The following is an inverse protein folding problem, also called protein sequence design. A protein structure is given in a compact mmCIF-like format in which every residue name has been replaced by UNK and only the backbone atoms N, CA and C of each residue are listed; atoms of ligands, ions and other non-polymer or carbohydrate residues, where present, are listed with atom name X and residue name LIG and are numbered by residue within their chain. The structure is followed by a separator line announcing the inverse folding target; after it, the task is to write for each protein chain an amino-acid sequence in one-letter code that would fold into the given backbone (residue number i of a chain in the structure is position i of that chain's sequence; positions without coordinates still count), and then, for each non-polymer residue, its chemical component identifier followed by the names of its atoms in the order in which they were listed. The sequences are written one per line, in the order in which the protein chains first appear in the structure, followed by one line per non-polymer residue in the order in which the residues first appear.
data_IF_369172806969
#
_entry.id   IF_369172806969
#
_cell.length_a   1.000
_cell.length_b   1.000
_cell.length_c   1.000
_cell.angle_alpha   90.00
_cell.angle_beta   90.00
_cell.angle_gamma   90.00
#
_symmetry.space_group_name_H-M   'P 1'
#
loop_
_entity.id
_entity.type
_entity.pdbx_description
1 polymer ?
#
# COMPACT_ATOMS: atom_id res chain seq x y z
N UNK A 1 34.03 -7.51 -22.59
CA UNK A 1 33.47 -8.61 -23.13
C UNK A 1 33.76 -9.89 -23.15
N UNK A 2 33.51 -11.13 -23.12
CA UNK A 2 33.92 -12.08 -23.76
C UNK A 2 33.57 -12.87 -24.76
N UNK A 3 34.62 -12.98 -25.30
CA UNK A 3 34.30 -13.24 -26.66
C UNK A 3 34.56 -14.91 -27.45
N UNK A 4 33.48 -14.94 -28.33
CA UNK A 4 33.06 -16.86 -28.31
C UNK A 4 34.02 -17.01 -29.47
N UNK A 5 34.76 -18.45 -29.36
CA UNK A 5 35.67 -19.24 -30.54
C UNK A 5 35.19 -20.19 -31.06
N UNK A 6 35.47 -19.76 -31.86
CA UNK A 6 34.83 -21.85 -33.16
C UNK A 6 35.71 -22.56 -32.52
N UNK A 7 35.28 -23.84 -32.64
CA UNK A 7 35.50 -24.84 -32.07
C UNK A 7 35.68 -25.70 -33.38
N UNK A 8 36.60 -26.43 -33.71
CA UNK A 8 37.12 -27.74 -34.38
C UNK A 8 35.66 -28.25 -35.35
N UNK A 9 34.52 -28.55 -34.68
CA UNK A 9 33.47 -29.23 -35.07
C UNK A 9 32.21 -28.06 -35.79
N UNK A 10 32.80 -27.00 -35.29
CA UNK A 10 32.27 -26.21 -36.08
C UNK A 10 30.94 -25.15 -35.22
N UNK A 11 30.67 -25.03 -33.90
CA UNK A 11 29.95 -24.82 -32.77
C UNK A 11 30.88 -23.77 -32.10
N UNK A 12 30.27 -22.85 -31.74
CA UNK A 12 30.74 -21.70 -30.84
C UNK A 12 31.18 -21.85 -29.45
N UNK A 13 32.01 -21.42 -28.60
CA UNK A 13 32.63 -21.38 -27.47
C UNK A 13 32.65 -20.28 -26.82
N UNK A 14 31.79 -19.71 -25.83
CA UNK A 14 32.16 -18.36 -24.97
C UNK A 14 32.34 -18.44 -23.51
N UNK A 15 33.70 -18.20 -22.58
CA UNK A 15 33.96 -18.72 -21.59
C UNK A 15 34.17 -17.71 -20.78
N UNK A 16 32.96 -17.57 -19.71
CA UNK A 16 33.39 -16.42 -18.43
C UNK A 16 34.10 -16.93 -17.32
N UNK A 17 34.92 -16.16 -16.47
CA UNK A 17 35.24 -16.57 -14.96
C UNK A 17 34.06 -17.03 -14.24
N UNK A 18 34.15 -17.56 -13.76
CA UNK A 18 33.13 -18.24 -12.52
C UNK A 18 33.72 -17.29 -10.80
N UNK A 19 34.76 -17.94 -10.97
CA UNK A 19 35.42 -17.10 -9.67
C UNK A 19 36.93 -18.26 -9.91
N UNK A 20 37.33 -17.80 -8.61
CA UNK A 20 38.89 -17.91 -8.32
C UNK A 20 39.12 -19.18 -7.16
N UNK A 21 40.03 -20.78 -7.33
CA UNK A 21 39.54 -21.35 -6.08
C UNK A 21 41.06 -21.43 -6.10
N UNK A 22 41.37 -21.28 -4.77
CA UNK A 22 42.58 -21.91 -3.97
C UNK A 22 42.75 -23.04 -3.96
N UNK A 23 43.80 -23.57 -4.34
CA UNK A 23 44.21 -25.25 -3.81
C UNK A 23 45.67 -25.13 -2.91
N UNK A 24 45.93 -26.00 -2.75
CA UNK A 24 47.22 -26.37 -2.06
C UNK A 24 48.09 -27.31 -2.81
N UNK A 25 49.28 -26.72 -3.48
CA UNK A 25 50.09 -27.69 -4.73
C UNK A 25 51.19 -28.63 -3.93
N UNK A 26 51.57 -29.51 -3.86
CA UNK A 26 51.98 -30.57 -3.74
C UNK A 26 53.30 -30.61 -2.53
N UNK A 27 53.88 -29.03 -3.04
CA UNK A 27 54.80 -27.91 -2.54
C UNK A 27 54.21 -27.88 -1.23
N UNK A 28 52.98 -27.90 -0.73
CA UNK A 28 52.17 -26.84 0.58
C UNK A 28 52.18 -25.76 0.14
N UNK A 29 52.39 -25.00 -0.64
CA UNK A 29 51.62 -23.65 -0.95
C UNK A 29 50.33 -23.47 -1.66
N UNK A 30 50.14 -22.77 -1.16
CA UNK A 30 48.46 -22.13 -1.99
C UNK A 30 48.49 -21.78 -3.09
N UNK A 31 47.85 -22.60 -4.18
CA UNK A 31 47.79 -21.48 -5.71
C UNK A 31 46.11 -21.24 -5.99
N UNK A 32 46.37 -20.23 -6.85
CA UNK A 32 44.85 -19.99 -7.19
C UNK A 32 44.44 -20.25 -8.74
N UNK A 33 43.75 -21.06 -8.73
CA UNK A 33 42.92 -21.43 -10.30
C UNK A 33 41.90 -20.63 -10.60
N UNK A 34 41.92 -20.31 -11.62
CA UNK A 34 40.01 -19.46 -12.62
C UNK A 34 39.77 -20.18 -12.61
N UNK A 35 38.51 -20.84 -12.34
CA UNK A 35 37.40 -21.48 -12.72
C UNK A 35 36.74 -20.50 -13.75
N UNK A 36 36.53 -21.31 -15.10
CA UNK A 36 35.39 -20.52 -16.08
C UNK A 36 34.07 -21.63 -16.61
N UNK A 37 32.96 -20.70 -16.76
CA UNK A 37 32.08 -21.69 -16.79
C UNK A 37 31.71 -21.09 -18.75
N UNK A 38 31.78 -22.60 -19.10
CA UNK A 38 31.71 -22.04 -20.61
C UNK A 38 30.16 -22.65 -21.47
N UNK A 39 29.73 -21.51 -22.22
CA UNK A 39 28.73 -21.72 -22.95
C UNK A 39 28.76 -21.78 -24.19
N UNK A 40 27.93 -23.53 -25.01
CA UNK A 40 28.12 -23.41 -26.54
C UNK A 40 26.89 -23.54 -27.37
N UNK A 41 27.33 -23.16 -28.58
CA UNK A 41 25.80 -22.57 -29.34
C UNK A 41 26.53 -23.89 -30.45
N UNK A 42 25.91 -24.51 -31.36
CA UNK A 42 26.30 -25.29 -32.51
C UNK A 42 25.77 -24.95 -33.63
N UNK A 43 25.15 -23.79 -33.86
CA UNK A 43 24.80 -22.71 -35.38
C UNK A 43 26.00 -22.24 -35.42
N UNK A 44 26.65 -23.03 -36.77
CA UNK A 44 28.15 -22.87 -36.89
C UNK A 44 28.07 -21.17 -37.72
N UNK A 45 26.88 -20.59 -37.63
CA UNK A 45 26.80 -19.03 -38.40
C UNK A 45 27.07 -17.82 -37.48
N UNK A 46 27.06 -16.91 -38.05
CA UNK A 46 27.69 -15.41 -37.22
C UNK A 46 26.38 -15.30 -36.16
N UNK A 47 25.72 -15.99 -36.42
CA UNK A 47 24.53 -15.70 -35.35
C UNK A 47 24.39 -16.89 -34.04
N UNK A 48 25.26 -17.75 -34.23
CA UNK A 48 25.34 -18.64 -33.22
C UNK A 48 26.44 -18.05 -32.42
N UNK A 49 27.30 -17.75 -32.98
CA UNK A 49 28.50 -16.64 -32.18
C UNK A 49 27.50 -15.38 -31.24
N UNK A 50 26.82 -14.72 -31.84
CA UNK A 50 26.04 -13.81 -31.17
C UNK A 50 25.22 -14.68 -30.15
N UNK A 51 24.77 -15.63 -29.99
CA UNK A 51 23.43 -16.32 -29.18
C UNK A 51 24.97 -16.92 -28.01
N UNK A 52 26.02 -17.38 -28.56
CA UNK A 52 27.02 -17.82 -27.64
C UNK A 52 27.42 -16.85 -26.68
N UNK A 53 27.90 -15.16 -26.96
CA UNK A 53 28.18 -14.03 -26.16
C UNK A 53 27.38 -13.42 -25.50
N UNK A 54 25.91 -13.85 -25.91
CA UNK A 54 24.81 -13.32 -25.50
C UNK A 54 24.39 -13.58 -24.27
N UNK A 55 24.29 -15.36 -24.06
CA UNK A 55 23.91 -16.21 -23.13
C UNK A 55 25.37 -15.79 -21.90
N UNK A 56 26.92 -15.41 -22.46
CA UNK A 56 27.82 -15.61 -21.57
C UNK A 56 27.51 -14.24 -21.10
N UNK A 57 27.52 -13.23 -22.12
CA UNK A 57 27.16 -11.79 -20.85
C UNK A 57 25.87 -11.63 -20.26
N UNK A 58 24.52 -12.69 -20.43
CA UNK A 58 23.51 -12.51 -19.60
C UNK A 58 23.53 -13.50 -18.05
N UNK A 59 24.28 -14.32 -18.28
CA UNK A 59 25.03 -15.12 -17.08
C UNK A 59 26.28 -14.12 -16.51
N UNK A 60 27.18 -13.38 -17.19
CA UNK A 60 27.59 -12.72 -16.13
C UNK A 60 26.67 -11.64 -15.28
N UNK A 61 26.58 -10.68 -16.24
CA UNK A 61 25.26 -10.18 -15.83
C UNK A 61 24.61 -10.41 -14.13
N UNK A 62 23.87 -11.81 -14.52
CA UNK A 62 22.87 -12.33 -13.55
C UNK A 62 23.98 -12.67 -12.29
N UNK A 63 25.18 -13.13 -12.70
CA UNK A 63 26.51 -13.30 -11.32
C UNK A 63 27.00 -11.92 -10.64
N UNK A 64 27.10 -10.82 -11.37
CA UNK A 64 26.74 -9.36 -10.94
C UNK A 64 26.12 -9.16 -9.65
N UNK A 65 24.81 -9.68 -10.10
CA UNK A 65 23.51 -9.47 -8.80
C UNK A 65 23.50 -10.29 -8.04
N UNK A 66 24.30 -11.61 -7.99
CA UNK A 66 24.41 -12.30 -7.25
C UNK A 66 26.18 -12.06 -6.09
N UNK A 67 25.85 -11.33 -5.32
CA UNK A 67 27.10 -11.36 -4.40
C UNK A 67 27.47 -12.34 -3.43
N UNK A 68 28.75 -12.76 -3.39
CA UNK A 68 28.99 -13.84 -3.05
C UNK A 68 28.66 -14.06 -1.73
N UNK A 69 28.09 -13.20 -0.82
CA UNK A 69 27.78 -13.01 0.69
C UNK A 69 26.48 -13.59 0.28
N UNK A 70 25.71 -14.23 -0.79
CA UNK A 70 24.33 -14.08 -0.60
C UNK A 70 23.69 -15.87 -0.56
N UNK A 71 25.53 -16.18 -1.42
CA UNK A 71 25.34 -17.74 -0.99
C UNK A 71 24.89 -18.78 0.35
N UNK A 72 25.94 -17.89 1.52
CA UNK A 72 25.60 -18.46 2.62
C UNK A 72 24.35 -17.47 3.69
N UNK A 73 23.84 -16.70 3.29
CA UNK A 73 22.87 -16.20 3.77
C UNK A 73 21.70 -16.86 4.45
N UNK A 74 21.18 -16.94 5.42
CA UNK A 74 19.55 -17.57 5.47
C UNK A 74 18.79 -16.49 4.95
N UNK A 75 17.34 -16.96 4.98
CA UNK A 75 16.33 -15.94 4.47
C UNK A 75 15.97 -14.68 5.52
N UNK A 76 15.96 -15.47 7.02
CA UNK A 76 16.33 -14.50 7.91
C UNK A 76 17.07 -13.41 8.01
N UNK A 77 18.30 -13.75 7.83
CA UNK A 77 19.66 -12.66 7.61
C UNK A 77 19.31 -12.24 6.17
N UNK A 78 18.62 -12.46 5.22
CA UNK A 78 18.30 -11.97 4.10
C UNK A 78 17.21 -10.67 4.49
N UNK A 79 16.17 -11.06 4.99
CA UNK A 79 15.10 -10.18 5.51
C UNK A 79 15.97 -9.01 6.49
N UNK A 80 16.81 -9.45 7.35
CA UNK A 80 17.19 -8.43 7.70
C UNK A 80 18.22 -7.30 6.96
N UNK A 81 19.13 -7.75 6.30
CA UNK A 81 19.71 -6.64 5.28
C UNK A 81 18.72 -6.32 4.42
N UNK A 82 17.55 -7.06 3.78
CA UNK A 82 16.46 -5.82 3.06
C UNK A 82 16.35 -5.17 4.20
N UNK A 83 15.34 -4.95 5.00
CA UNK A 83 14.99 -3.80 6.08
C UNK A 83 15.66 -2.78 6.19
N UNK A 84 17.05 -3.20 6.81
CA UNK A 84 17.88 -2.23 7.57
C UNK A 84 18.97 -1.41 6.15
N UNK A 85 18.82 -2.33 4.94
CA UNK A 85 19.21 -1.35 3.91
C UNK A 85 18.75 -0.06 3.50
N UNK A 86 16.80 0.06 4.05
CA UNK A 86 16.12 0.39 3.35
C UNK A 86 15.29 1.43 4.38
N UNK A 87 16.18 1.38 5.39
CA UNK A 87 14.94 2.38 6.96
C UNK A 87 15.27 3.31 6.60
N UNK A 88 16.06 4.35 5.96
CA UNK A 88 16.20 5.46 5.84
C UNK A 88 15.42 5.89 4.60
N UNK A 89 14.61 5.10 3.88
CA UNK A 89 14.07 5.47 2.24
C UNK A 89 12.47 5.11 2.64
N UNK A 90 12.04 4.10 3.87
CA UNK A 90 10.90 3.32 3.42
C UNK A 90 10.24 4.47 4.45
N UNK A 91 8.98 4.53 5.06
CA UNK A 91 7.82 5.10 5.90
C UNK A 91 8.48 4.38 7.27
N UNK A 92 8.57 5.19 8.28
CA UNK A 92 8.56 4.23 9.87
C UNK A 92 7.74 2.90 10.02
N UNK A 93 6.30 3.87 9.87
CA UNK A 93 5.84 2.23 9.71
C UNK A 93 5.84 1.04 8.75
N UNK A 94 5.73 1.25 7.51
CA UNK A 94 5.96 0.02 6.75
C UNK A 94 7.79 -0.88 7.50
N UNK A 95 8.45 -0.16 8.10
CA UNK A 95 9.54 -0.88 8.92
C UNK A 95 9.13 -1.42 9.72
N UNK A 96 8.24 -0.58 10.49
CA UNK A 96 7.79 -1.32 11.70
C UNK A 96 7.16 -2.82 11.56
N UNK A 97 6.23 -2.68 10.56
CA UNK A 97 5.21 -3.81 9.78
C UNK A 97 6.14 -4.44 9.26
N UNK A 98 7.29 -4.53 8.61
CA UNK A 98 8.55 -5.43 8.21
C UNK A 98 8.94 -6.14 9.66
N UNK A 99 9.83 -5.60 10.46
CA UNK A 99 9.85 -5.77 11.74
C UNK A 99 9.02 -6.81 12.32
N UNK A 100 7.64 -6.14 12.54
CA UNK A 100 6.56 -7.06 12.89
C UNK A 100 6.39 -8.46 11.92
N UNK A 101 6.31 -8.41 10.74
CA UNK A 101 6.47 -9.71 9.94
C UNK A 101 7.64 -10.49 10.57
N UNK A 102 8.60 -10.21 10.39
CA UNK A 102 9.77 -11.07 11.22
C UNK A 102 9.53 -11.98 12.05
N UNK A 103 9.30 -10.61 12.98
CA UNK A 103 9.46 -11.83 13.89
C UNK A 103 7.82 -12.36 14.85
N UNK A 104 7.27 -12.10 13.75
CA UNK A 104 5.18 -12.84 14.26
C UNK A 104 5.62 -14.17 13.22
N UNK A 105 5.83 -13.69 11.79
CA UNK A 105 5.54 -14.74 10.92
C UNK A 105 6.47 -15.33 10.13
N UNK A 106 5.73 -16.17 9.99
CA UNK A 106 6.99 -17.03 8.82
C UNK A 106 8.59 -18.09 8.97
N UNK A 107 8.16 -18.05 10.39
CA UNK A 107 9.34 -18.55 11.25
C UNK A 107 9.98 -19.68 10.39
N UNK A 108 9.16 -20.87 9.71
CA UNK A 108 9.78 -21.44 9.05
C UNK A 108 10.26 -21.63 7.94
N UNK A 109 10.68 -20.38 7.13
CA UNK A 109 11.19 -19.72 6.37
C UNK A 109 12.87 -18.83 6.88
N UNK A 110 12.91 -18.59 8.09
CA UNK A 110 13.72 -18.13 8.71
C UNK A 110 15.18 -18.70 8.92
N UNK A 111 15.35 -19.88 9.02
CA UNK A 111 16.44 -20.89 8.85
C UNK A 111 16.69 -21.36 7.77
N UNK A 112 16.05 -21.25 6.95
CA UNK A 112 16.40 -21.89 5.32
C UNK A 112 17.61 -21.00 4.43
N UNK A 113 18.54 -21.38 4.08
CA UNK A 113 19.40 -20.83 3.31
C UNK A 113 19.18 -20.03 2.26
N UNK A 114 18.91 -18.56 1.75
CA UNK A 114 18.38 -17.81 0.57
C UNK A 114 18.47 -19.02 -0.76
N UNK A 115 19.31 -19.34 -1.00
CA UNK A 115 19.60 -20.16 -2.16
C UNK A 115 19.02 -21.61 -2.79
N UNK A 116 18.77 -21.96 -0.88
CA UNK A 116 18.09 -23.47 -0.87
C UNK A 116 16.39 -23.17 -1.02
N UNK A 117 15.35 -22.31 -0.52
CA UNK A 117 14.43 -22.10 -0.68
C UNK A 117 13.78 -22.57 -1.44
N UNK A 118 12.70 -23.27 -1.38
CA UNK A 118 12.20 -23.94 -2.81
C UNK A 118 10.66 -23.39 -3.15
N UNK A 119 9.75 -23.31 -4.02
CA UNK A 119 8.51 -22.65 -4.06
C UNK A 119 7.84 -23.53 -2.73
N UNK A 120 7.73 -24.96 -2.40
CA UNK A 120 7.20 -25.29 -2.05
C UNK A 120 7.73 -25.05 -0.27
N UNK A 121 8.53 -24.61 0.64
CA UNK A 121 8.56 -23.95 1.25
C UNK A 121 7.72 -22.88 1.41
N UNK A 122 7.68 -22.21 0.84
CA UNK A 122 6.98 -20.59 0.25
C UNK A 122 5.83 -21.07 0.52
N UNK A 123 5.06 -21.86 -0.29
CA UNK A 123 3.80 -22.42 -0.19
C UNK A 123 3.73 -22.95 1.27
N UNK A 124 4.21 -23.79 1.57
CA UNK A 124 4.02 -24.10 3.35
C UNK A 124 3.63 -23.16 4.38
N UNK A 125 4.87 -22.45 4.39
CA UNK A 125 4.52 -21.40 5.12
C UNK A 125 3.45 -20.15 4.71
N UNK A 126 3.20 -20.17 4.00
CA UNK A 126 1.99 -19.26 3.34
C UNK A 126 0.68 -19.84 3.81
N UNK A 127 0.53 -20.83 3.53
CA UNK A 127 -0.65 -21.92 4.40
C UNK A 127 -0.64 -22.02 5.61
N UNK A 128 0.36 -22.00 6.10
CA UNK A 128 0.61 -21.69 8.20
C UNK A 128 -0.61 -20.34 8.59
N UNK A 129 0.33 -19.06 7.65
CA UNK A 129 -0.03 -18.56 8.19
C UNK A 129 -1.69 -18.05 7.81
N UNK A 130 -1.91 -18.56 6.57
CA UNK A 130 -3.55 -18.69 5.85
C UNK A 130 -4.55 -19.32 6.91
N UNK A 131 -4.48 -20.66 8.35
CA UNK A 131 -4.87 -20.85 8.73
C UNK A 131 -5.24 -19.89 9.99
N UNK A 132 -4.48 -18.94 10.06
CA UNK A 132 -4.62 -17.75 11.59
C UNK A 132 -4.93 -16.49 11.02
N UNK A 133 -4.40 -16.28 9.69
CA UNK A 133 -4.94 -14.76 9.29
C UNK A 133 -5.37 -14.48 8.23
N UNK A 134 -6.08 -12.97 7.92
CA UNK A 134 -6.66 -12.32 6.89
C UNK A 134 -6.32 -12.71 5.60
N UNK A 135 -6.78 -13.33 4.59
CA UNK A 135 -6.29 -13.06 3.09
C UNK A 135 -5.48 -11.47 3.31
N UNK A 136 -5.66 -10.46 3.29
CA UNK A 136 -5.16 -9.24 2.85
C UNK A 136 -3.65 -9.20 3.82
N UNK A 137 -3.69 -9.91 5.20
CA UNK A 137 -2.22 -10.11 5.83
C UNK A 137 -1.82 -10.90 5.42
N UNK A 138 -1.84 -11.87 5.35
CA UNK A 138 -1.29 -13.21 4.08
C UNK A 138 -0.40 -12.69 2.84
N UNK A 139 -1.34 -11.85 2.29
CA UNK A 139 -0.64 -11.39 1.12
C UNK A 139 0.02 -10.17 1.33
N UNK A 140 0.20 -9.39 2.28
CA UNK A 140 0.72 -8.51 2.65
C UNK A 140 2.30 -9.35 3.26
N UNK A 141 1.99 -10.37 3.81
CA UNK A 141 3.14 -11.50 4.85
C UNK A 141 3.98 -11.74 2.86
N UNK A 142 3.29 -12.46 2.07
CA UNK A 142 3.69 -13.07 0.97
C UNK A 142 4.54 -11.87 -0.40
N UNK A 143 3.86 -10.41 0.42
CA UNK A 143 4.82 -9.55 -0.61
C UNK A 143 5.89 -8.87 0.03
N UNK A 144 6.33 -9.42 0.96
CA UNK A 144 7.71 -8.68 1.75
C UNK A 144 8.64 -10.05 1.44
N UNK A 145 8.29 -11.62 1.58
CA UNK A 145 8.73 -12.53 0.57
C UNK A 145 9.09 -12.37 -0.44
N UNK A 146 8.24 -12.02 -1.29
CA UNK A 146 8.69 -11.87 -2.67
C UNK A 146 9.20 -10.74 -3.01
N UNK A 147 9.48 -9.67 -2.29
CA UNK A 147 10.61 -8.46 -2.25
C UNK A 147 11.74 -8.97 -1.71
N UNK A 148 12.24 -10.05 -0.75
CA UNK A 148 12.94 -9.80 -0.48
C UNK A 148 13.86 -10.77 -1.76
N UNK A 149 13.12 -12.25 -1.98
CA UNK A 149 13.67 -13.13 -2.53
C UNK A 149 13.83 -12.21 -4.53
N UNK A 150 13.26 -11.23 -4.94
CA UNK A 150 13.34 -10.14 -6.04
C UNK A 150 15.15 -10.23 -5.84
N UNK A 151 15.63 -9.64 -4.82
CA UNK A 151 16.67 -9.31 -4.27
C UNK A 151 17.55 -10.02 -4.67
N UNK A 152 17.42 -10.87 -3.85
CA UNK A 152 18.28 -12.17 -3.41
C UNK A 152 18.68 -13.18 -4.20
N UNK A 153 17.45 -13.57 -4.75
CA UNK A 153 16.99 -14.68 -5.93
C UNK A 153 16.36 -14.33 -6.47
N UNK A 154 17.07 -13.35 -7.71
CA UNK A 154 16.61 -12.53 -9.10
C UNK A 154 15.76 -13.17 -10.10
N UNK A 155 16.24 -14.63 -10.37
CA UNK A 155 16.12 -16.03 -11.02
C UNK A 155 14.41 -16.53 -11.28
N UNK A 156 14.40 -16.84 -9.51
CA UNK A 156 13.18 -17.25 -8.99
C UNK A 156 12.12 -16.81 -8.80
N UNK A 157 11.10 -17.64 -10.04
CA UNK A 157 10.07 -17.32 -10.31
C UNK A 157 9.06 -17.67 -9.28
N UNK A 158 8.02 -16.50 -8.71
CA UNK A 158 6.84 -17.11 -7.34
C UNK A 158 5.93 -17.21 -8.11
N UNK A 159 5.18 -18.64 -7.90
CA UNK A 159 3.84 -19.00 -8.38
C UNK A 159 3.12 -20.03 -7.07
N UNK A 160 3.03 -18.87 -6.21
CA UNK A 160 2.26 -18.84 -4.69
C UNK A 160 0.76 -18.63 -4.65
N UNK A 161 0.13 -20.31 -4.57
CA UNK A 161 -0.97 -19.86 -4.24
C UNK A 161 -1.56 -19.37 -3.36
N UNK A 162 -2.28 -17.76 -3.58
CA UNK A 162 -3.20 -17.03 -2.18
C UNK A 162 -4.84 -17.45 -1.97
N UNK A 163 -4.46 -16.81 -0.43
CA UNK A 163 -5.97 -16.86 -0.18
C UNK A 163 -7.07 -16.03 -0.72
N UNK A 164 -8.05 -16.18 -1.55
CA UNK A 164 -8.99 -15.37 -1.97
C UNK A 164 -9.22 -13.87 -1.47
N UNK A 165 -8.97 -12.75 -2.17
CA UNK A 165 -9.28 -11.23 -1.15
C UNK A 165 -10.87 -11.34 -0.98
N UNK A 166 -11.56 -11.10 0.14
CA UNK A 166 -12.49 -10.93 0.23
C UNK A 166 -12.69 -9.49 0.68
N UNK A 167 -13.97 -9.56 0.27
CA UNK A 167 -14.91 -8.17 0.18
C UNK A 167 -15.05 -7.74 1.47
N UNK A 168 -14.23 -6.31 2.31
CA UNK A 168 -15.08 -6.16 3.29
C UNK A 168 -16.20 -4.65 3.07
N UNK A 169 -17.85 -5.43 3.38
CA UNK A 169 -18.20 -4.84 3.85
C UNK A 169 -18.09 -3.42 4.90
N UNK A 170 -18.03 -2.25 4.32
CA UNK A 170 -17.41 -1.05 4.74
C UNK A 170 -18.65 -0.60 5.47
N UNK A 171 -18.91 -0.17 7.05
CA UNK A 171 -20.11 0.20 7.07
C UNK A 171 -19.95 1.59 6.91
N UNK A 172 -20.70 2.62 6.73
CA UNK A 172 -20.85 4.08 6.71
C UNK A 172 -21.60 4.39 7.61
N UNK A 173 -21.71 5.17 8.78
CA UNK A 173 -22.63 5.90 9.57
C UNK A 173 -23.36 6.88 8.96
N UNK A 174 -25.06 6.73 9.07
CA UNK A 174 -25.98 7.57 8.64
C UNK A 174 -25.81 9.00 9.23
N UNK A 175 -26.63 9.84 8.69
CA UNK A 175 -26.57 11.45 9.02
C UNK A 175 -27.14 11.68 10.45
N UNK A 176 -28.15 10.61 10.96
CA UNK A 176 -28.27 10.41 12.41
C UNK A 176 -27.42 10.11 13.16
N UNK A 177 -26.93 9.28 12.55
CA UNK A 177 -25.88 8.24 13.68
C UNK A 177 -24.36 9.49 14.04
N UNK A 178 -23.96 10.27 13.10
CA UNK A 178 -23.16 11.62 12.81
C UNK A 178 -23.49 11.88 13.75
N UNK A 179 -24.57 12.55 13.72
CA UNK A 179 -25.36 13.73 14.47
C UNK A 179 -25.46 13.29 16.71
N UNK A 180 -25.72 12.29 16.16
CA UNK A 180 -26.07 11.65 17.68
C UNK A 180 -24.41 12.04 18.00
N UNK A 181 -23.50 11.66 17.57
CA UNK A 181 -21.84 11.40 17.56
C UNK A 181 -21.41 12.82 18.10
N UNK A 182 -21.86 14.07 16.67
CA UNK A 182 -21.28 14.77 17.44
C UNK A 182 -21.95 16.00 18.65
N UNK A 183 -23.33 15.31 18.88
CA UNK A 183 -24.17 16.05 20.25
C UNK A 183 -23.00 15.59 21.39
N UNK A 184 -22.90 14.22 21.11
CA UNK A 184 -22.26 13.19 22.52
C UNK A 184 -20.84 13.70 22.41
N UNK A 185 -19.67 13.95 21.54
CA UNK A 185 -18.65 14.66 22.07
C UNK A 185 -18.68 15.98 22.25
N UNK A 186 -19.62 16.99 21.97
CA UNK A 186 -19.41 18.66 22.38
C UNK A 186 -18.87 19.17 23.54
N UNK A 187 -18.11 19.72 23.01
CA UNK A 187 -17.03 20.45 24.56
C UNK A 187 -16.11 19.06 25.45
N UNK A 188 -15.91 17.89 24.10
CA UNK A 188 -14.54 17.00 24.45
C UNK A 188 -13.66 17.14 23.63
N UNK A 189 -12.76 16.82 24.01
CA UNK A 189 -11.27 16.37 23.41
C UNK A 189 -11.22 15.73 22.10
N UNK A 190 -12.63 15.04 21.39
CA UNK A 190 -12.86 14.39 20.20
C UNK A 190 -14.16 14.83 19.53
N UNK A 191 -14.21 16.50 20.11
CA UNK A 191 -15.03 16.94 18.77
C UNK A 191 -14.16 17.56 17.76
N UNK A 192 -13.15 18.02 17.83
CA UNK A 192 -12.81 18.64 16.73
C UNK A 192 -11.84 17.69 15.69
N UNK A 193 -11.46 16.74 16.30
CA UNK A 193 -11.40 15.28 15.45
C UNK A 193 -12.36 14.56 14.91
N UNK A 194 -13.56 14.91 15.14
CA UNK A 194 -14.82 14.17 14.85
C UNK A 194 -15.00 15.10 13.68
N UNK A 195 -15.38 16.27 13.69
CA UNK A 195 -15.62 17.67 13.06
C UNK A 195 -14.51 17.54 11.67
N UNK A 196 -13.38 17.31 12.24
CA UNK A 196 -12.50 17.97 10.79
C UNK A 196 -12.19 16.11 10.13
N UNK A 197 -12.52 15.16 10.77
CA UNK A 197 -12.95 14.14 10.27
C UNK A 197 -14.67 14.11 9.30
N UNK A 198 -14.90 14.14 9.61
CA UNK A 198 -16.64 14.10 9.05
C UNK A 198 -16.90 15.13 8.09
N UNK A 199 -16.26 16.10 8.07
CA UNK A 199 -16.38 17.76 7.63
C UNK A 199 -15.88 17.91 6.21
N UNK A 200 -14.12 17.42 6.66
CA UNK A 200 -12.93 17.88 5.82
C UNK A 200 -12.20 16.64 5.18
N UNK A 201 -12.85 15.75 5.55
CA UNK A 201 -12.44 13.91 5.18
C UNK A 201 -10.78 13.81 5.57
N UNK A 202 -10.49 14.38 6.90
CA UNK A 202 -9.21 14.13 7.16
C UNK A 202 -8.56 12.62 7.89
N UNK A 203 -7.46 12.49 7.73
CA UNK A 203 -7.13 11.25 8.23
C UNK A 203 -6.45 11.54 9.37
N UNK A 204 -6.70 10.13 10.15
CA UNK A 204 -6.63 10.26 11.65
C UNK A 204 -5.17 11.00 12.22
N UNK A 205 -3.97 10.78 11.47
CA UNK A 205 -2.45 10.94 11.72
C UNK A 205 -2.44 12.69 11.25
N UNK A 206 -3.15 13.01 9.78
CA UNK A 206 -3.28 14.35 9.82
C UNK A 206 -3.89 15.17 10.35
N UNK A 207 -5.08 14.89 11.30
CA UNK A 207 -5.56 15.52 12.53
C UNK A 207 -4.90 15.80 13.34
N UNK A 208 -4.59 14.72 13.77
CA UNK A 208 -3.14 14.52 15.40
C UNK A 208 -1.87 15.79 14.99
N UNK A 209 -1.65 15.82 13.94
CA UNK A 209 -0.77 16.63 13.07
C UNK A 209 -0.62 17.98 13.22
N UNK A 210 -1.96 18.62 13.18
CA UNK A 210 -2.73 20.10 12.83
C UNK A 210 -2.55 20.76 13.48
N UNK A 211 -1.77 21.83 12.89
CA UNK A 211 -0.91 22.98 14.08
C UNK A 211 -1.77 24.65 13.35
N UNK A 212 -2.26 25.16 14.11
CA UNK A 212 -2.46 26.64 14.34
C UNK A 212 -1.83 27.42 12.66
N UNK A 213 -0.59 27.15 12.66
CA UNK A 213 -0.02 27.84 11.37
C UNK A 213 -0.58 27.09 10.10
N UNK A 214 -1.41 26.07 10.05
CA UNK A 214 -1.78 25.56 8.59
C UNK A 214 -2.80 26.12 8.78
N UNK A 215 -3.51 26.86 9.60
CA UNK A 215 -5.23 27.70 9.44
C UNK A 215 -5.26 28.90 8.61
N UNK A 216 -5.58 29.21 8.06
CA UNK A 216 -5.52 30.83 7.45
C UNK A 216 -7.01 30.64 6.94
N UNK A 217 -8.06 31.80 7.55
CA UNK A 217 -9.42 31.96 7.36
C UNK A 217 -9.98 30.29 7.75
N UNK A 218 -11.07 30.12 6.85
CA UNK A 218 -11.69 28.83 7.06
C UNK A 218 -10.82 27.61 6.15
N UNK A 219 -9.67 27.90 5.38
CA UNK A 219 -8.72 27.05 4.35
C UNK A 219 -7.73 26.12 5.52
N UNK A 220 -8.05 25.09 5.59
CA UNK A 220 -7.10 24.28 6.44
C UNK A 220 -5.75 23.38 5.50
N UNK A 221 -4.55 24.26 5.45
CA UNK A 221 -3.52 23.23 4.78
C UNK A 221 -3.43 22.07 5.40
N UNK A 222 -3.71 20.63 4.59
CA UNK A 222 -2.95 19.51 5.10
C UNK A 222 -2.01 19.06 4.70
N UNK A 223 -0.83 19.58 5.33
CA UNK A 223 1.00 18.65 4.65
C UNK A 223 1.54 18.09 5.72
N UNK A 224 1.04 17.66 6.81
CA UNK A 224 1.33 16.82 8.06
C UNK A 224 1.05 15.74 8.66
N UNK A 225 1.29 14.68 8.68
CA UNK A 225 0.73 13.48 9.11
C UNK A 225 1.45 12.78 10.62
N UNK A 226 0.62 12.51 11.51
CA UNK A 226 1.35 12.05 12.61
C UNK A 226 2.20 10.33 12.88
N UNK A 227 2.46 9.81 12.88
CA UNK A 227 3.18 8.47 12.58
C UNK A 227 3.63 8.01 13.97
N UNK A 228 3.85 6.96 14.08
CA UNK A 228 4.37 5.48 15.18
C UNK A 228 5.81 4.74 14.34
N UNK A 229 6.70 5.34 14.94
CA UNK A 229 7.99 4.39 14.72
C UNK A 229 7.59 3.20 15.36
N UNK A 230 9.19 2.82 14.65
CA UNK A 230 9.60 1.30 15.78
C UNK A 230 9.75 1.59 17.41
N UNK A 231 10.52 2.12 17.91
CA UNK A 231 10.26 2.25 19.25
C UNK A 231 9.02 3.08 19.60
N UNK A 232 7.99 2.98 19.25
CA UNK A 232 6.60 3.59 19.90
C UNK A 232 6.45 4.60 20.03
N UNK A 233 7.30 5.89 19.41
CA UNK A 233 7.48 7.41 19.37
C UNK A 233 6.68 7.58 18.20
N UNK A 234 5.65 8.81 18.37
CA UNK A 234 5.11 9.66 17.80
C UNK A 234 5.48 10.43 16.69
N UNK A 235 6.03 10.78 16.04
CA UNK A 235 6.51 11.79 15.00
C UNK A 235 5.89 12.25 13.88
N UNK A 236 6.02 13.65 13.56
CA UNK A 236 4.48 14.67 12.56
C UNK A 236 5.92 14.15 11.27
N UNK A 237 5.15 13.87 10.01
CA UNK A 237 6.46 14.53 8.70
C UNK A 237 5.16 14.35 7.62
N UNK A 238 5.91 14.88 6.66
CA UNK A 238 4.82 15.11 5.17
C UNK A 238 4.24 14.01 4.65
N UNK A 239 3.31 14.30 4.13
CA UNK A 239 2.23 12.93 3.53
C UNK A 239 2.69 12.16 2.75
N UNK A 240 2.12 10.94 2.57
CA UNK A 240 3.22 9.82 1.88
C UNK A 240 2.86 9.76 0.46
N UNK A 241 2.12 11.13 -0.24
CA UNK A 241 2.16 11.35 -1.94
C UNK A 241 1.80 12.75 -1.53
N UNK A 242 1.45 12.91 -3.00
CA UNK A 242 1.29 14.56 -3.47
C UNK A 242 -0.05 14.58 -3.29
N UNK A 243 -1.16 14.41 -3.16
CA UNK A 243 -2.13 14.22 -3.17
C UNK A 243 -2.35 14.26 -1.64
N UNK A 244 -1.41 14.10 -1.06
CA UNK A 244 -1.56 14.11 0.86
C UNK A 244 -1.72 15.81 0.73
N UNK A 245 -0.70 16.33 0.00
CA UNK A 245 -0.76 17.69 0.52
C UNK A 245 -1.75 18.72 -0.32
N UNK A 246 -2.97 18.86 0.07
CA UNK A 246 -3.83 19.47 0.18
C UNK A 246 -4.80 20.60 1.17
N UNK A 247 -5.38 21.85 1.20
CA UNK A 247 -6.30 22.93 0.84
C UNK A 247 -7.62 22.15 1.12
N UNK A 248 -7.93 22.50 2.63
CA UNK A 248 -9.57 21.73 3.06
C UNK A 248 -10.23 23.27 2.94
N UNK A 249 -11.37 23.46 2.78
CA UNK A 249 -12.17 24.76 3.30
C UNK A 249 -13.50 24.10 4.21
N UNK A 250 -13.73 24.35 4.97
CA UNK A 250 -14.20 24.56 6.27
C UNK A 250 -15.33 25.22 6.57
N UNK A 251 -16.65 24.72 7.06
CA UNK A 251 -17.40 26.23 7.32
C UNK A 251 -17.11 26.85 8.87
N UNK A 252 -17.12 27.71 8.67
CA UNK A 252 -16.96 28.76 9.58
C UNK A 252 -17.19 27.95 11.28
N UNK A 253 -18.46 27.66 11.20
CA UNK A 253 -18.90 27.36 12.76
C UNK A 253 -17.95 25.76 12.96
N UNK A 254 -16.65 25.36 12.06
CA UNK A 254 -15.97 24.41 12.70
C UNK A 254 -14.76 25.36 12.53
N UNK A 255 -14.39 26.27 12.02
CA UNK A 255 -13.21 27.05 12.58
C UNK A 255 -13.02 27.65 13.39
N UNK A 256 -14.30 28.27 13.72
CA UNK A 256 -14.73 29.20 15.31
C UNK A 256 -14.61 28.37 16.65
N UNK A 257 -14.79 26.92 16.27
CA UNK A 257 -14.49 25.38 17.24
C UNK A 257 -13.22 25.37 17.38
N UNK A 258 -12.64 25.29 16.61
CA UNK A 258 -10.43 25.66 16.84
C UNK A 258 -9.76 26.41 17.91
N UNK A 259 -9.14 25.64 18.67
CA UNK A 259 -8.81 25.89 19.44
C UNK A 259 -7.67 27.16 18.70
N UNK A 260 -7.72 28.41 19.58
CA UNK A 260 -6.93 29.86 19.43
C UNK A 260 -5.36 29.79 19.85
N UNK A 261 -4.87 28.49 19.60
CA UNK A 261 -3.72 28.56 20.30
C UNK A 261 -2.06 28.24 19.47
N UNK A 262 -0.74 28.40 19.78
CA UNK A 262 0.42 27.97 19.19
C UNK A 262 0.38 26.64 19.19
N UNK A 263 1.12 26.00 18.00
CA UNK A 263 1.00 24.68 18.32
C UNK A 263 -0.18 24.08 17.56
N UNK A 264 -0.02 22.83 18.12
CA UNK A 264 -0.72 21.72 17.63
C UNK A 264 -2.13 21.54 18.21
N UNK A 265 -3.38 21.64 17.35
CA UNK A 265 -4.80 21.89 17.66
C UNK A 265 -5.72 20.64 18.41
N UNK A 266 -4.79 19.60 18.54
CA UNK A 266 -5.17 18.27 19.40
C UNK A 266 -3.90 17.81 19.88
N UNK A 267 -4.26 17.72 21.27
CA UNK A 267 -3.55 17.10 22.14
C UNK A 267 -3.29 15.42 22.62
N UNK A 268 -4.09 14.80 21.32
CA UNK A 268 -4.14 13.64 21.53
C UNK A 268 -2.75 12.64 19.87
N UNK A 269 -2.39 12.01 20.31
CA UNK A 269 -2.05 10.98 19.36
C UNK A 269 -2.62 10.38 19.08
N UNK A 270 -2.73 9.68 17.39
CA UNK A 270 -3.18 8.69 17.14
C UNK A 270 -4.26 7.24 17.26
N UNK A 271 -3.33 6.97 18.37
CA UNK A 271 -3.47 5.36 19.18
C UNK A 271 -4.69 5.99 19.97
N UNK A 272 -4.50 7.47 21.12
CA UNK A 272 -5.59 8.04 21.84
C UNK A 272 -6.79 7.87 21.31
N UNK A 273 -6.28 9.08 20.03
CA UNK A 273 -7.61 9.31 19.55
C UNK A 273 -8.54 8.17 19.09
N UNK A 274 -8.25 7.05 18.68
CA UNK A 274 -8.59 5.50 18.00
C UNK A 274 -9.54 5.11 19.56
N UNK A 275 -9.06 4.58 20.63
CA UNK A 275 -9.15 4.23 21.81
C UNK A 275 -10.12 5.38 22.31
N UNK A 276 -10.27 6.32 22.56
CA UNK A 276 -11.24 7.16 22.73
C UNK A 276 -12.61 7.13 22.07
N UNK A 277 -12.40 7.20 21.08
CA UNK A 277 -13.30 7.44 19.83
C UNK A 277 -14.04 5.81 19.82
N UNK A 278 -13.89 4.64 20.12
CA UNK A 278 -14.15 3.51 20.11
C UNK A 278 -15.36 3.24 21.88
N UNK A 279 -14.60 4.28 22.89
CA UNK A 279 -15.26 4.47 24.06
C UNK A 279 -16.50 5.16 24.08
N UNK A 280 -16.72 6.22 23.00
CA UNK A 280 -17.19 7.29 22.85
C UNK A 280 -18.78 6.82 22.22
N UNK A 281 -18.36 5.60 20.93
CA UNK A 281 -19.23 5.04 20.13
C UNK A 281 -20.24 4.13 21.36
N UNK A 282 -19.10 3.58 21.79
CA UNK A 282 -19.97 2.51 23.18
C UNK A 282 -21.19 2.88 24.39
N UNK A 283 -20.54 4.25 24.45
CA UNK A 283 -21.44 5.43 25.20
C UNK A 283 -22.29 5.70 24.71
N UNK A 284 -22.46 5.97 23.15
CA UNK A 284 -23.61 6.43 22.41
C UNK A 284 -24.44 5.34 22.49
N UNK A 285 -24.49 3.87 22.37
CA UNK A 285 -25.10 3.25 21.97
C UNK A 285 -24.99 2.43 20.49
N UNK A 286 -24.08 3.59 20.06
CA UNK A 286 -24.01 3.56 18.12
C UNK A 286 -23.45 1.94 17.64
N UNK A 287 -23.70 1.85 16.67
CA UNK A 287 -23.29 0.89 15.95
C UNK A 287 -21.63 0.96 15.98
N UNK A 288 -20.34 0.08 15.89
CA UNK A 288 -19.18 0.08 15.79
C UNK A 288 -18.53 0.43 14.35
N UNK A 289 -18.38 1.42 14.45
CA UNK A 289 -17.44 2.03 13.17
C UNK A 289 -16.45 2.39 13.60
N UNK A 290 -14.98 2.34 12.76
CA UNK A 290 -13.67 2.96 12.68
C UNK A 290 -14.09 4.68 12.78
N UNK A 291 -12.97 5.16 13.23
CA UNK A 291 -12.80 6.45 13.52
C UNK A 291 -12.26 7.17 11.98
N UNK A 292 -12.06 6.37 11.26
CA UNK A 292 -11.54 6.63 9.39
C UNK A 292 -12.72 6.38 8.43
N UNK A 293 -14.32 5.82 9.14
CA UNK A 293 -14.84 5.33 8.31
C UNK A 293 -15.76 6.68 8.37
N UNK A 294 -15.72 8.35 9.50
CA UNK A 294 -16.05 9.08 9.13
C UNK A 294 -15.81 9.68 7.48
N UNK A 295 -14.19 9.58 7.50
CA UNK A 295 -13.96 10.10 6.49
C UNK A 295 -14.99 9.20 4.74
N UNK A 296 -14.97 8.38 4.90
CA UNK A 296 -16.01 7.59 4.45
C UNK A 296 -17.17 8.36 4.38
N UNK A 297 -17.79 8.25 5.29
CA UNK A 297 -19.20 9.18 5.59
C UNK A 297 -19.33 10.23 4.83
N UNK A 298 -17.81 10.88 5.23
CA UNK A 298 -17.63 12.71 4.37
C UNK A 298 -17.69 12.63 2.98
N UNK A 299 -17.09 11.59 2.10
CA UNK A 299 -16.55 11.07 1.17
C UNK A 299 -18.33 10.80 0.17
N UNK A 300 -18.96 10.04 1.06
CA UNK A 300 -20.29 9.14 0.80
C UNK A 300 -21.44 10.53 0.95
N UNK A 301 -21.58 11.51 1.51
CA UNK A 301 -22.38 12.56 1.01
C UNK A 301 -21.84 13.52 0.31
N UNK A 302 -20.53 14.07 0.17
CA UNK A 302 -19.96 14.96 -0.79
C UNK A 302 -20.65 14.53 -2.33
N UNK A 303 -20.33 12.75 -2.35
CA UNK A 303 -20.92 12.30 -3.71
C UNK A 303 -22.88 11.78 -3.55
N UNK A 304 -23.51 12.34 -2.60
CA UNK A 304 -25.06 11.85 -2.52
C UNK A 304 -25.49 13.87 -3.01
N UNK A 305 -24.20 14.62 -2.56
CA UNK A 305 -24.57 16.09 -3.24
C UNK A 305 -24.36 16.36 -4.69
N UNK A 306 -24.08 15.17 -5.12
CA UNK A 306 -24.15 15.41 -6.77
C UNK A 306 -22.71 16.11 -7.14
N UNK A 307 -21.77 16.01 -5.68
CA UNK A 307 -20.04 16.93 -6.03
C UNK A 307 -19.26 15.55 -7.04
N UNK A 308 -18.57 16.48 -8.42
CA UNK A 308 -17.84 15.86 -8.91
C UNK A 308 -16.70 15.12 -8.51
N UNK A 309 -16.41 13.70 -8.21
CA UNK A 309 -14.98 12.48 -7.92
C UNK A 309 -13.92 13.37 -8.14
N UNK A 310 -13.95 14.44 -9.08
CA UNK A 310 -12.10 15.28 -8.67
C UNK A 310 -12.39 15.87 -7.78
N UNK A 311 -13.37 16.41 -7.17
CA UNK A 311 -12.99 17.85 -6.06
C UNK A 311 -13.41 16.44 -4.66
N UNK A 312 -13.99 15.60 -5.04
CA UNK A 312 -14.16 14.79 -3.72
C UNK A 312 -12.52 14.37 -3.66
N UNK A 313 -11.91 13.92 -4.73
CA UNK A 313 -10.56 12.98 -4.77
C UNK A 313 -9.63 14.53 -3.73
N UNK A 314 -9.77 15.41 -4.54
CA UNK A 314 -9.09 16.76 -4.04
C UNK A 314 -8.82 16.93 -2.69
N UNK A 315 -9.96 16.95 -2.01
CA UNK A 315 -10.65 17.16 -0.72
C UNK A 315 -10.56 16.16 0.31
N UNK A 316 -10.07 14.82 -0.16
CA UNK A 316 -9.90 14.03 0.26
C UNK A 316 -8.41 13.97 0.43
N UNK A 317 -7.85 13.82 -0.91
CA UNK A 317 -6.24 13.99 -1.11
C UNK A 317 -6.23 11.81 -0.88
N UNK A 318 -7.03 11.47 -2.16
CA UNK A 318 -7.37 10.25 -3.15
C UNK A 318 -6.48 10.33 -4.10
N UNK A 319 -5.46 9.68 -4.55
CA UNK A 319 -4.24 9.52 -5.57
C UNK A 319 -5.07 8.64 -6.66
N UNK A 320 -6.29 8.14 -6.26
CA UNK A 320 -7.11 6.89 -7.47
C UNK A 320 -8.45 7.24 -7.00
N UNK A 321 -9.19 7.17 -8.60
CA UNK A 321 -10.55 7.15 -8.24
C UNK A 321 -11.23 5.60 -7.51
N UNK A 322 -10.41 4.76 -8.29
CA UNK A 322 -10.39 3.17 -7.52
C UNK A 322 -11.08 2.88 -5.33
N UNK A 323 -9.96 3.55 -4.89
CA UNK A 323 -10.60 3.78 -3.46
C UNK A 323 -11.62 4.39 -3.04
N UNK A 324 -11.96 5.38 -3.87
CA UNK A 324 -13.32 6.27 -3.64
C UNK A 324 -14.22 6.09 -4.23
N UNK A 325 -14.46 4.79 -5.21
CA UNK A 325 -15.79 4.45 -6.25
C UNK A 325 -15.84 3.03 -5.18
N UNK A 326 -14.85 2.76 -4.61
CA UNK A 326 -15.42 1.28 -3.01
C UNK A 326 -15.82 1.83 -2.12
N UNK A 327 -16.01 2.99 -1.76
CA UNK A 327 -16.49 4.05 -0.57
C UNK A 327 -17.80 3.83 -1.24
N UNK A 328 -18.20 4.54 -2.31
CA UNK A 328 -19.78 5.06 -2.34
C UNK A 328 -20.84 3.59 -2.66
N UNK A 329 -20.04 2.51 -3.22
CA UNK A 329 -20.71 1.25 -3.44
C UNK A 329 -21.64 0.98 -2.62
N UNK A 330 -21.49 1.03 -1.47
CA UNK A 330 -22.28 1.12 -0.28
C UNK A 330 -22.94 2.11 -0.33
N UNK A 331 -22.79 3.61 -0.28
CA UNK A 331 -23.67 4.51 -0.41
C UNK A 331 -24.76 4.49 -1.26
N UNK A 332 -24.61 4.10 -2.53
CA UNK A 332 -25.71 4.15 -3.37
C UNK A 332 -26.61 3.04 -3.38
N UNK A 333 -26.69 1.90 -1.86
CA UNK A 333 -27.74 1.14 -2.22
C UNK A 333 -29.03 2.11 -2.24
N UNK A 334 -29.23 2.72 -1.61
CA UNK A 334 -30.38 3.44 -1.26
C UNK A 334 -30.70 4.71 -2.23
N UNK A 335 -29.74 5.75 -2.94
CA UNK A 335 -29.79 6.61 -4.23
C UNK A 335 -30.07 5.51 -5.08
N UNK A 336 -29.62 4.16 -5.43
CA UNK A 336 -29.62 3.36 -6.59
C UNK A 336 -30.85 2.81 -6.67
N UNK A 337 -31.81 2.84 -5.66
CA UNK A 337 -33.32 2.59 -5.83
C UNK A 337 -34.20 3.82 -6.56
N UNK A 338 -33.87 4.70 -6.07
CA UNK A 338 -34.08 5.99 -6.59
C UNK A 338 -33.75 6.23 -7.81
N UNK A 339 -32.66 6.08 -8.00
CA UNK A 339 -32.38 6.21 -9.49
C UNK A 339 -32.97 5.11 -10.28
N UNK A 340 -32.97 4.02 -10.16
CA UNK A 340 -33.58 2.93 -10.77
C UNK A 340 -35.08 3.10 -10.79
N UNK A 341 -35.40 3.98 -10.00
CA UNK A 341 -37.35 4.27 -10.32
C UNK A 341 -37.19 5.71 -11.62
N UNK A 342 -36.30 6.58 -11.30
CA UNK A 342 -36.69 7.70 -12.79
C UNK A 342 -36.48 6.82 -13.48
N UNK A 343 -35.21 5.74 -13.38
CA UNK A 343 -34.58 4.71 -15.17
C UNK A 343 -35.93 4.23 -15.59
N UNK A 344 -36.41 3.66 -14.59
CA UNK A 344 -37.83 2.89 -14.83
C UNK A 344 -39.24 3.74 -15.19
N UNK A 345 -39.20 4.46 -14.45
CA UNK A 345 -40.41 5.42 -15.03
C UNK A 345 -40.50 6.34 -16.18
N UNK A 346 -38.44 6.20 -16.71
CA UNK A 346 -38.40 7.06 -17.96
C UNK A 346 -38.92 5.69 -19.25
N UNK A 347 -38.75 4.71 -18.62
CA UNK A 347 -38.83 3.27 -19.74
C UNK A 347 -40.04 3.57 -20.07
N UNK A 348 -41.12 3.20 -18.67
CA UNK A 348 -42.29 2.93 -18.98
C UNK A 348 -43.00 4.35 -19.61
N UNK A 349 -43.09 5.59 -19.59
CA UNK A 349 -42.98 6.51 -20.43
C UNK A 349 -42.93 6.30 -22.01
N UNK A 350 -41.40 5.41 -22.34
CA UNK A 350 -41.39 5.51 -23.34
C UNK A 350 -41.92 4.20 -24.23
N UNK A 351 -42.34 3.31 -23.25
CA UNK A 351 -43.37 2.42 -23.59
C UNK A 351 -44.68 2.41 -23.84
N UNK A 352 -45.32 3.68 -22.81
CA UNK A 352 -47.05 3.82 -23.07
C UNK A 352 -46.85 4.93 -23.88
N UNK A 353 -45.60 4.99 -24.99
CA UNK A 353 -45.93 5.64 -26.44
C UNK A 353 -46.54 7.15 -25.87
N UNK A 354 -45.45 7.77 -25.26
CA UNK A 354 -45.77 9.46 -24.96
C UNK A 354 -46.72 10.04 -25.72
N UNK A 355 -48.01 10.27 -24.85
CA UNK A 355 -48.91 11.15 -24.33
C UNK A 355 -48.73 12.36 -23.53
N UNK A 356 -47.75 12.61 -23.74
CA UNK A 356 -47.90 14.17 -22.81
C UNK A 356 -46.88 15.25 -23.73
N UNK A 357 -47.91 16.06 -24.54
CA UNK A 357 -48.17 17.31 -24.80
C UNK A 357 -47.01 18.41 -24.08
N UNK A 358 -46.16 19.19 -24.73
CA UNK A 358 -45.22 19.89 -23.43
C UNK A 358 -46.04 21.01 -22.63
N UNK A 359 -45.65 20.89 -21.91
CA UNK A 359 -46.09 22.17 -21.02
C UNK A 359 -44.61 22.73 -20.52
N UNK A 360 -43.90 23.42 -21.43
CA UNK A 360 -42.88 23.81 -21.20
C UNK A 360 -43.40 25.76 -20.79
N UNK A 361 -43.76 25.50 -19.66
CA UNK A 361 -43.68 26.92 -19.24
C UNK A 361 -42.26 27.75 -19.08
N UNK A 362 -41.73 28.34 -20.05
CA UNK A 362 -40.71 29.45 -19.70
C UNK A 362 -41.24 30.37 -18.79
N UNK A 363 -39.96 30.63 -17.55
CA UNK A 363 -39.58 31.67 -17.00
C UNK A 363 -38.94 32.66 -17.66
N UNK A 364 -39.06 33.59 -18.16
CA UNK A 364 -38.05 34.47 -18.39
C UNK A 364 -37.63 35.46 -17.39
N UNK A 365 -36.78 36.57 -17.24
CA UNK A 365 -35.84 36.81 -16.52
C UNK A 365 -35.73 36.74 -15.40
#
# INVERSE_FOLDING_TARGET
MATAKKLPSGSWRCQVLSHTEEYTKPDGTIGKRKIRKSFTCDDSTKRGKRICEQMAAEWAASKENHSPVAESLTFGEALEDYISSRENILSPCTIRDYRGTQRNYIQSLMGIKIDAITQEDIQKAINLEAVKLSPKTVRNIHGLVSAVLRVYRPSMALNTALPKKKRIQLYIPSDEEVKILMNTVEGTELEIPVLLAAFGPMRRGEICALEQSDINGNIVHVSKNMVRTIDNQWIIKAPKSFAGDRYIDFPDDVIERLPKRPGRIIDLNPGQLTDKFEKCLRKCNLPHFRFHDLRHYSASILHALGIPDVYIMQRGGWGNDGTLKAVYRHALSDKAQEMNKLANEHFEDLLSGGSHEGSHKKKKP
#
